data_IF_066383678923
#
_entry.id   IF_066383678923
#
_cell.length_a   1.000
_cell.length_b   1.000
_cell.length_c   1.000
_cell.angle_alpha   90.00
_cell.angle_beta   90.00
_cell.angle_gamma   90.00
#
_symmetry.space_group_name_H-M   'P 1'
#
loop_
_entity.id
_entity.type
_entity.pdbx_description
1 polymer ?
#
# COMPACT_ATOMS: atom_id res chain seq x y z
N UNK A 1 -21.51 3.44 16.96
CA UNK A 1 -19.94 3.22 16.09
C UNK A 1 -19.79 1.69 16.08
N UNK A 2 -19.69 0.89 15.73
CA UNK A 2 -19.92 -0.66 15.72
C UNK A 2 -18.40 -0.95 16.15
N UNK A 3 -17.97 -1.06 17.33
CA UNK A 3 -16.84 -1.50 17.51
C UNK A 3 -16.93 -2.78 18.00
N UNK A 4 -17.52 -3.47 17.44
CA UNK A 4 -17.49 -5.31 17.68
C UNK A 4 -16.89 -6.27 16.54
N UNK A 5 -16.50 -5.68 15.64
CA UNK A 5 -15.55 -6.36 14.59
C UNK A 5 -14.01 -6.00 14.58
N UNK A 6 -13.05 -7.12 14.43
CA UNK A 6 -11.77 -7.27 14.31
C UNK A 6 -11.28 -6.06 13.41
N UNK A 7 -10.09 -5.56 14.10
CA UNK A 7 -9.45 -4.57 12.84
C UNK A 7 -9.42 -4.87 11.63
N UNK A 8 -9.32 -6.06 11.07
CA UNK A 8 -8.66 -6.81 9.73
C UNK A 8 -10.63 -6.99 8.92
N UNK A 9 -11.19 -6.83 9.61
CA UNK A 9 -12.94 -6.95 9.35
C UNK A 9 -13.52 -5.61 9.21
N UNK A 10 -13.16 -4.66 9.72
CA UNK A 10 -13.29 -3.35 9.69
C UNK A 10 -12.62 -2.70 8.75
N UNK A 11 -10.76 -3.20 8.78
CA UNK A 11 -10.11 -2.68 7.26
C UNK A 11 -10.83 -3.56 5.79
N UNK A 12 -11.16 -4.71 6.27
CA UNK A 12 -12.02 -5.22 5.00
C UNK A 12 -13.36 -4.73 4.19
N UNK A 13 -13.84 -4.33 5.23
CA UNK A 13 -15.25 -3.52 4.69
C UNK A 13 -15.04 -2.02 4.01
N UNK A 14 -14.12 -1.38 4.72
CA UNK A 14 -13.51 -0.28 3.98
C UNK A 14 -13.02 0.10 2.90
N UNK A 15 -12.23 -1.05 2.48
CA UNK A 15 -11.58 -0.91 1.69
C UNK A 15 -12.68 -1.33 0.36
N UNK A 16 -13.58 -2.49 0.49
CA UNK A 16 -14.25 -3.12 -0.34
C UNK A 16 -15.61 -2.30 -0.66
N UNK A 17 -16.20 -1.35 0.26
CA UNK A 17 -16.84 -0.45 0.26
C UNK A 17 -16.70 0.20 -0.88
N UNK A 18 -15.96 0.81 -1.91
CA UNK A 18 -16.09 1.79 -2.93
C UNK A 18 -16.62 1.06 -4.02
N UNK A 19 -17.59 2.04 -5.04
CA UNK A 19 -18.14 1.34 -6.00
C UNK A 19 -17.00 0.70 -6.88
N UNK A 20 -16.68 -0.20 -7.75
CA UNK A 20 -15.83 -0.93 -8.45
C UNK A 20 -14.88 -1.45 -7.47
N UNK A 21 -14.58 -1.48 -6.03
CA UNK A 21 -13.78 -2.07 -4.86
C UNK A 21 -13.94 -3.56 -5.70
N UNK A 22 -12.66 -4.34 -5.45
CA UNK A 22 -12.78 -5.56 -5.89
C UNK A 22 -12.07 -6.36 -4.58
N UNK A 23 -12.47 -7.57 -4.27
CA UNK A 23 -11.73 -8.12 -3.46
C UNK A 23 -10.39 -8.31 -2.92
N UNK A 24 -9.56 -7.80 -4.17
CA UNK A 24 -7.84 -7.63 -4.20
C UNK A 24 -7.19 -6.44 -3.86
N UNK A 25 -9.31 -5.54 -3.49
CA UNK A 25 -8.38 -4.27 -2.79
C UNK A 25 -8.23 -3.90 -1.84
N UNK A 26 -8.73 -5.38 -0.75
CA UNK A 26 -8.60 -5.99 0.54
C UNK A 26 -6.92 -6.78 0.91
N UNK A 27 -6.55 -6.55 0.03
CA UNK A 27 -5.32 -8.22 0.01
C UNK A 27 -4.30 -7.14 0.56
N UNK A 28 -3.60 -7.95 1.60
CA UNK A 28 -2.45 -7.10 2.15
C UNK A 28 -0.90 -6.79 0.62
N UNK A 29 -1.11 -5.48 0.65
CA UNK A 29 -0.53 -4.62 -0.11
C UNK A 29 1.36 -4.73 0.40
N UNK A 30 1.82 -4.62 1.50
CA UNK A 30 2.75 -4.38 1.87
C UNK A 30 3.31 -5.49 3.31
N UNK A 31 4.53 -5.86 3.33
CA UNK A 31 5.52 -6.91 4.09
C UNK A 31 6.09 -5.59 5.00
N UNK A 32 6.54 -6.00 6.31
CA UNK A 32 6.30 -5.12 7.22
C UNK A 32 7.61 -6.51 7.92
N UNK A 33 8.57 -5.97 7.79
CA UNK A 33 10.09 -6.39 7.89
C UNK A 33 10.50 -5.77 9.17
N UNK A 34 11.21 -6.15 10.69
CA UNK A 34 11.85 -5.75 11.73
C UNK A 34 13.14 -5.95 11.80
N UNK A 35 14.63 -5.33 11.41
CA UNK A 35 15.63 -5.65 11.05
C UNK A 35 16.62 -4.95 12.04
N UNK A 36 17.22 -5.47 12.86
CA UNK A 36 18.88 -4.26 13.39
C UNK A 36 17.86 -2.92 13.75
N UNK A 37 17.20 -3.04 14.52
CA UNK A 37 16.03 -1.99 15.54
C UNK A 37 15.57 -0.98 14.10
N UNK A 38 15.17 -1.86 13.18
CA UNK A 38 14.47 -0.63 12.09
C UNK A 38 13.27 -1.58 11.20
N UNK A 39 12.20 -1.00 11.68
CA UNK A 39 11.03 -1.23 10.55
C UNK A 39 10.84 -0.64 8.76
N UNK A 40 11.01 -1.89 8.71
CA UNK A 40 11.10 -1.72 6.84
C UNK A 40 9.70 -2.43 6.52
N UNK A 41 9.71 -1.47 5.55
CA UNK A 41 7.99 -1.43 5.04
C UNK A 41 8.30 -2.03 3.60
N UNK A 42 8.11 -3.09 2.57
CA UNK A 42 8.29 -2.99 1.40
C UNK A 42 6.77 -3.53 0.53
N UNK A 43 6.69 -2.84 -0.47
CA UNK A 43 5.80 -3.47 -1.37
C UNK A 43 5.82 -4.50 -2.04
N UNK A 44 4.59 -5.45 -1.68
CA UNK A 44 4.60 -6.83 -1.88
C UNK A 44 4.61 -6.58 -3.55
N UNK A 45 5.59 -7.60 -4.11
CA UNK A 45 5.51 -7.78 -5.62
C UNK A 45 4.50 -8.12 -6.46
N UNK A 46 3.19 -8.93 -5.97
CA UNK A 46 1.66 -9.04 -6.10
C UNK A 46 0.74 -7.81 -5.38
N UNK A 47 1.34 -6.53 -5.16
CA UNK A 47 0.29 -5.51 -5.39
C UNK A 47 -0.42 -5.19 -6.54
N UNK A 48 -1.74 -5.36 -7.02
CA UNK A 48 -1.92 -4.87 -8.11
C UNK A 48 -2.06 -3.26 -8.09
N UNK A 49 -1.94 -2.65 -6.84
CA UNK A 49 -1.62 -0.71 -7.14
C UNK A 49 -0.20 -0.60 -6.51
N UNK A 50 1.17 -0.38 -7.48
CA UNK A 50 2.16 0.43 -6.11
C UNK A 50 1.70 1.51 -5.82
N UNK A 51 1.87 2.45 -4.62
CA UNK A 51 2.02 3.74 -4.34
C UNK A 51 3.78 4.28 -5.40
N UNK A 52 3.32 5.26 -6.02
CA UNK A 52 4.03 5.76 -7.07
C UNK A 52 3.99 5.96 -8.29
N UNK A 53 5.37 6.64 -8.70
CA UNK A 53 5.24 6.59 -10.14
C UNK A 53 5.19 5.31 -11.21
N UNK A 54 4.19 4.80 -11.69
CA UNK A 54 4.20 3.43 -12.07
C UNK A 54 4.94 3.15 -13.13
N UNK A 55 5.23 1.88 -13.30
CA UNK A 55 6.17 1.39 -14.76
C UNK A 55 5.13 2.00 -15.91
N UNK A 56 6.06 3.25 -16.77
CA UNK A 56 5.27 3.62 -17.67
C UNK A 56 5.19 4.88 -17.37
N UNK A 57 4.99 5.22 -16.53
CA UNK A 57 4.90 7.04 -15.78
C UNK A 57 6.22 7.50 -15.94
N UNK A 58 5.88 9.18 -16.95
CA UNK A 58 7.35 10.03 -16.98
C UNK A 58 7.95 10.21 -15.80
N UNK A 59 7.04 10.52 -14.71
CA UNK A 59 7.58 10.73 -13.45
C UNK A 59 8.48 9.47 -12.56
N UNK A 60 8.15 8.67 -13.36
CA UNK A 60 9.02 7.35 -12.49
C UNK A 60 10.14 7.39 -13.26
N UNK A 61 10.62 8.14 -14.41
CA UNK A 61 12.08 7.86 -15.38
C UNK A 61 12.59 9.22 -14.98
N UNK A 62 12.28 9.96 -13.91
CA UNK A 62 12.98 11.20 -13.04
C UNK A 62 13.12 10.73 -11.87
N UNK A 63 14.10 9.85 -11.48
CA UNK A 63 15.04 9.99 -9.96
C UNK A 63 16.15 10.88 -9.62
N UNK A 64 15.42 12.36 -9.98
CA UNK A 64 16.04 13.74 -10.00
C UNK A 64 16.63 13.81 -8.85
N UNK A 65 17.53 13.56 -7.90
CA UNK A 65 17.81 13.86 -6.65
C UNK A 65 17.58 14.90 -6.27
N UNK A 66 16.68 15.40 -5.04
CA UNK A 66 16.28 16.32 -4.44
C UNK A 66 17.53 16.86 -3.92
N UNK A 67 18.40 18.18 -4.60
CA UNK A 67 19.62 18.71 -4.15
C UNK A 67 19.41 19.18 -3.23
N UNK A 68 19.92 18.86 -1.98
CA UNK A 68 20.12 19.56 -0.65
C UNK A 68 20.43 21.51 -1.34
N UNK A 69 19.67 22.44 -0.75
CA UNK A 69 19.68 23.56 -0.77
C UNK A 69 20.51 24.36 0.46
#
# INVERSE_FOLDING_TARGET
>A
MSDDKSFEENRHDQLTSAPKATEEDAAPRFDVSHHDGVTRIDVRDDAAVRPGPGQGDPAAEEDVPLSEK
#
